data_IF_425597615515
#
_entry.id   IF_425597615515
#
_cell.length_a   1.000
_cell.length_b   1.000
_cell.length_c   1.000
_cell.angle_alpha   90.00
_cell.angle_beta   90.00
_cell.angle_gamma   90.00
#
_symmetry.space_group_name_H-M   'P 1'
#
loop_
_entity.id
_entity.type
_entity.pdbx_description
1 polymer ?
#
# COMPACT_ATOMS: atom_id res chain seq x y z
N UNK A 1 -1.54 -7.17 13.50
CA UNK A 1 0.14 -6.61 14.08
C UNK A 1 -0.01 -5.61 15.46
N UNK A 2 0.96 -5.98 16.08
CA UNK A 2 0.92 -4.96 17.10
C UNK A 2 1.49 -3.79 16.56
N UNK A 3 1.76 -3.38 15.15
CA UNK A 3 2.16 -2.04 15.10
C UNK A 3 1.75 -1.67 13.52
N UNK A 4 1.05 -0.45 13.51
CA UNK A 4 0.19 0.36 12.49
C UNK A 4 0.94 0.71 11.22
N UNK A 5 0.69 1.24 10.16
CA UNK A 5 1.53 1.64 8.92
C UNK A 5 1.72 3.09 9.49
N UNK A 6 0.95 3.97 10.31
CA UNK A 6 1.12 4.82 10.71
C UNK A 6 2.12 5.11 12.16
N UNK A 7 2.44 3.90 12.58
CA UNK A 7 3.55 3.75 13.71
C UNK A 7 4.69 3.55 12.97
N UNK A 8 5.10 2.75 12.42
CA UNK A 8 6.47 2.38 11.32
C UNK A 8 6.82 4.27 10.59
N UNK A 9 5.87 5.11 10.49
CA UNK A 9 6.04 5.88 9.72
C UNK A 9 7.00 7.01 10.85
N UNK A 10 6.02 6.90 12.02
CA UNK A 10 6.72 7.98 13.13
C UNK A 10 7.87 7.24 13.48
N UNK A 11 8.14 6.34 13.78
CA UNK A 11 9.09 5.59 14.02
C UNK A 11 10.77 5.91 13.22
N UNK A 12 10.01 6.03 11.90
CA UNK A 12 11.16 7.03 11.03
C UNK A 12 11.32 8.53 11.02
N UNK A 13 10.50 8.79 11.80
CA UNK A 13 10.93 10.36 12.08
C UNK A 13 9.98 11.14 11.57
N UNK A 14 8.82 10.40 10.47
CA UNK A 14 7.81 11.47 9.84
C UNK A 14 7.16 11.71 10.56
N UNK A 15 6.77 13.32 10.49
CA UNK A 15 5.48 13.97 11.07
C UNK A 15 4.07 13.75 10.41
N UNK A 16 3.09 12.63 11.19
CA UNK A 16 2.40 12.21 10.22
C UNK A 16 0.72 13.31 10.41
N UNK A 17 0.56 13.97 11.77
CA UNK A 17 -0.32 14.85 12.31
C UNK A 17 -0.14 16.21 11.57
N UNK A 18 -0.16 15.87 10.28
CA UNK A 18 -0.12 17.57 9.39
C UNK A 18 -1.16 18.26 8.70
N UNK A 19 -1.65 18.98 8.77
CA UNK A 19 -2.62 19.58 7.57
C UNK A 19 -2.77 19.34 6.20
N UNK A 20 -3.88 19.79 5.88
CA UNK A 20 -3.62 19.03 4.09
C UNK A 20 -2.65 20.52 3.31
N UNK A 21 -2.49 21.62 3.90
CA UNK A 21 -1.87 21.80 3.21
C UNK A 21 0.27 21.80 3.55
N UNK A 22 0.16 20.79 4.27
CA UNK A 22 1.35 20.59 4.60
C UNK A 22 1.81 19.71 4.44
N UNK A 23 0.72 18.40 3.58
CA UNK A 23 0.77 17.44 3.29
C UNK A 23 1.23 17.39 1.66
N UNK A 24 0.53 18.59 1.11
CA UNK A 24 0.53 18.81 -0.21
C UNK A 24 1.84 19.10 -0.59
N UNK A 25 2.54 20.20 0.33
CA UNK A 25 3.90 20.46 0.44
C UNK A 25 5.19 19.00 0.53
N UNK A 26 4.92 18.34 1.16
CA UNK A 26 5.64 17.08 1.46
C UNK A 26 5.40 16.12 -0.01
N UNK A 27 3.95 16.03 -0.54
CA UNK A 27 3.85 15.58 -1.95
C UNK A 27 4.90 16.17 -3.40
N UNK A 28 4.70 17.19 -2.90
CA UNK A 28 5.61 18.12 -3.88
C UNK A 28 7.43 18.20 -3.84
N UNK A 29 7.07 17.90 -2.57
CA UNK A 29 8.88 18.13 -2.31
C UNK A 29 9.38 16.56 -2.40
N UNK A 30 8.81 15.39 -1.41
CA UNK A 30 9.05 14.05 -1.13
C UNK A 30 9.13 13.15 -2.39
N UNK A 31 7.84 13.83 -3.42
CA UNK A 31 6.74 12.79 -3.97
C UNK A 31 6.30 11.66 -3.76
N UNK A 32 6.15 12.08 -2.13
CA UNK A 32 5.30 10.71 -1.47
C UNK A 32 4.71 11.82 -0.33
N UNK A 33 3.52 10.97 0.27
CA UNK A 33 2.89 11.89 1.06
C UNK A 33 1.92 10.96 1.87
N UNK A 34 1.52 10.86 3.54
CA UNK A 34 0.68 10.36 4.21
C UNK A 34 -0.78 10.96 4.82
N UNK A 35 -1.82 10.69 4.11
CA UNK A 35 -3.47 11.21 4.64
C UNK A 35 -3.51 10.27 6.15
N UNK A 36 -3.32 10.53 7.15
CA UNK A 36 -3.30 10.52 8.40
C UNK A 36 -4.76 10.55 8.36
N UNK A 37 -5.56 9.49 8.24
CA UNK A 37 -7.54 9.38 8.88
C UNK A 37 -7.64 9.95 9.83
N UNK A 38 -6.89 10.22 11.10
CA UNK A 38 -7.44 10.99 12.23
C UNK A 38 -7.40 12.99 11.85
N UNK A 39 -6.72 13.20 11.09
CA UNK A 39 -6.71 14.87 10.05
C UNK A 39 -7.95 15.09 9.29
N UNK A 40 -7.63 13.75 8.14
CA UNK A 40 -8.37 13.73 6.49
C UNK A 40 -9.89 12.82 7.18
N UNK A 41 -10.16 12.35 8.08
CA UNK A 41 -11.59 11.62 8.39
C UNK A 41 -12.07 11.73 9.58
N UNK A 42 -12.28 13.60 10.42
CA UNK A 42 -12.89 13.22 11.51
C UNK A 42 -13.84 12.86 12.16
N UNK A 43 -14.42 12.89 11.37
CA UNK A 43 -16.16 12.09 11.10
C UNK A 43 -15.80 10.72 11.80
N UNK A 44 -15.11 9.61 11.15
CA UNK A 44 -14.61 8.47 11.87
C UNK A 44 -14.73 7.96 13.10
N UNK A 45 -14.05 9.03 13.77
CA UNK A 45 -14.10 9.21 15.27
C UNK A 45 -15.41 8.59 16.26
N UNK A 46 -16.28 8.99 15.86
CA UNK A 46 -18.09 9.17 16.68
C UNK A 46 -18.50 7.97 15.73
N UNK A 47 -17.41 6.91 15.05
CA UNK A 47 -17.81 5.42 14.86
C UNK A 47 -17.05 4.21 15.20
N UNK A 48 -15.79 4.98 16.12
CA UNK A 48 -14.86 4.09 16.42
C UNK A 48 -15.45 3.57 17.59
N UNK A 49 -16.09 3.84 18.53
CA UNK A 49 -16.50 2.63 19.59
C UNK A 49 -17.29 1.78 19.89
N UNK A 50 -18.57 2.16 18.57
CA UNK A 50 -19.37 1.25 17.96
C UNK A 50 -18.64 -0.15 17.06
N UNK A 51 -17.66 0.72 16.24
CA UNK A 51 -16.91 -0.54 15.86
C UNK A 51 -16.38 -1.14 16.71
N UNK A 52 -15.52 -0.76 17.87
CA UNK A 52 -14.93 -1.72 18.78
C UNK A 52 -15.93 -2.62 19.36
N UNK A 53 -17.17 -2.30 20.23
CA UNK A 53 -18.43 -3.17 20.55
C UNK A 53 -18.83 -4.31 19.62
N UNK A 54 -18.66 -3.70 18.28
CA UNK A 54 -19.59 -5.05 17.40
C UNK A 54 -18.57 -5.55 16.99
N UNK A 55 -17.11 -5.54 17.04
CA UNK A 55 -15.79 -6.14 16.67
C UNK A 55 -15.63 -7.36 15.70
N UNK A 56 -16.93 -7.23 14.41
CA UNK A 56 -16.53 -7.69 13.09
C UNK A 56 -16.10 -6.89 12.21
N UNK A 57 -15.55 -7.39 10.99
CA UNK A 57 -15.57 -6.28 10.19
C UNK A 57 -16.95 -5.50 9.14
N UNK A 58 -16.37 -4.50 9.01
CA UNK A 58 -17.72 -3.64 8.87
C UNK A 58 -17.24 -3.24 7.32
N UNK A 59 -18.51 -2.50 6.76
CA UNK A 59 -18.03 -1.62 5.38
C UNK A 59 -16.93 -0.11 5.54
N UNK A 60 -16.49 0.01 7.05
CA UNK A 60 -16.07 1.04 7.42
C UNK A 60 -14.38 0.05 7.02
N UNK A 61 -14.16 -1.23 6.74
CA UNK A 61 -12.83 -1.38 6.50
C UNK A 61 -12.12 -0.92 4.92
N UNK A 62 -13.18 -0.88 3.95
CA UNK A 62 -13.27 -0.67 3.29
C UNK A 62 -13.53 1.27 2.43
N UNK A 63 -13.92 2.01 3.51
CA UNK A 63 -13.93 3.16 3.30
C UNK A 63 -12.66 4.10 3.15
N UNK A 64 -11.63 3.46 4.17
CA UNK A 64 -10.63 4.10 3.76
C UNK A 64 -9.68 5.00 2.47
N UNK A 65 -9.40 3.83 1.52
CA UNK A 65 -8.90 4.06 0.34
C UNK A 65 -9.86 4.47 -0.71
N UNK A 66 -11.57 4.22 -0.67
CA UNK A 66 -12.67 4.58 -1.42
C UNK A 66 -13.03 6.23 -1.01
N UNK A 67 -12.41 6.77 0.21
CA UNK A 67 -12.46 8.32 0.70
C UNK A 67 -11.23 8.63 0.95
N UNK A 68 -10.11 8.47 -0.20
CA UNK A 68 -8.76 9.58 -0.24
C UNK A 68 -9.14 10.86 -0.48
N UNK A 69 -8.56 11.47 0.73
CA UNK A 69 -8.83 13.24 0.15
C UNK A 69 -8.17 13.00 -1.51
N UNK A 70 -6.93 12.71 -1.68
CA UNK A 70 -6.12 13.03 -2.74
C UNK A 70 -7.23 12.79 -4.29
N UNK A 71 -7.96 12.00 -4.13
CA UNK A 71 -8.57 11.23 -5.14
C UNK A 71 -7.67 10.90 -6.53
N UNK A 72 -6.93 9.58 -5.84
CA UNK A 72 -5.52 9.51 -6.55
C UNK A 72 -6.43 8.60 -8.01
N UNK A 73 -5.54 9.04 -9.33
CA UNK A 73 -6.22 8.50 -10.63
C UNK A 73 -5.87 7.22 -10.84
N UNK A 74 -5.07 6.46 -10.09
CA UNK A 74 -4.88 4.89 -10.14
C UNK A 74 -4.63 4.47 -8.73
N UNK A 75 -4.69 3.24 -8.34
CA UNK A 75 -4.54 2.97 -6.79
C UNK A 75 -4.66 1.42 -6.95
N UNK A 76 -3.51 0.85 -5.86
CA UNK A 76 -3.14 -0.49 -5.43
C UNK A 76 -3.70 -0.80 -4.30
N UNK A 77 -4.33 -1.88 -3.63
CA UNK A 77 -5.67 -1.66 -2.62
C UNK A 77 -5.69 -3.29 -2.20
N UNK A 78 -4.79 -3.63 -0.92
CA UNK A 78 -5.49 -4.76 -0.66
C UNK A 78 -6.87 -4.81 0.37
N UNK A 79 -6.90 -6.02 0.28
CA UNK A 79 -8.54 -6.19 0.73
C UNK A 79 -8.74 -7.38 1.96
N UNK A 80 -8.58 -7.59 3.50
CA UNK A 80 -8.50 -8.45 4.04
C UNK A 80 -9.83 -9.37 4.01
N UNK A 81 -11.03 -8.71 3.61
CA UNK A 81 -12.27 -9.40 3.73
C UNK A 81 -12.64 -9.43 1.64
N UNK A 82 -12.15 -10.97 1.57
CA UNK A 82 -12.73 -11.26 0.34
C UNK A 82 -14.13 -10.76 -0.24
N UNK A 83 -15.59 -11.09 0.58
CA UNK A 83 -16.62 -10.37 -0.07
C UNK A 83 -16.52 -8.87 -0.41
N UNK A 84 -15.57 -7.90 0.32
CA UNK A 84 -15.31 -6.45 0.18
C UNK A 84 -14.92 -6.01 -1.24
N UNK A 85 -14.22 -6.85 -1.48
CA UNK A 85 -12.85 -6.83 -3.08
C UNK A 85 -13.55 -6.86 -4.45
N UNK A 86 -14.46 -7.56 -4.24
CA UNK A 86 -15.40 -7.53 -5.37
C UNK A 86 -15.97 -5.64 -5.46
N UNK A 87 -16.53 -5.55 -4.23
CA UNK A 87 -17.49 -4.04 -4.32
C UNK A 87 -16.14 -3.12 -3.94
N UNK A 88 -15.02 -3.13 -3.47
CA UNK A 88 -14.36 -1.92 -3.79
C UNK A 88 -13.59 -1.55 -5.15
N UNK A 89 -13.64 -2.98 -6.16
CA UNK A 89 -13.59 -2.91 -7.54
C UNK A 89 -14.50 -2.67 -8.47
N UNK A 90 -15.60 -2.66 -8.41
CA UNK A 90 -16.83 -1.89 -8.58
C UNK A 90 -17.22 -0.22 -8.49
N UNK A 91 -16.77 -0.09 -7.26
CA UNK A 91 -16.87 1.47 -6.79
C UNK A 91 -15.29 1.99 -7.79
N UNK A 92 -14.75 1.62 -7.76
CA UNK A 92 -13.22 1.85 -8.20
C UNK A 92 -13.54 1.98 -9.60
N UNK A 93 -13.95 1.33 -10.75
CA UNK A 93 -14.91 0.98 -12.11
C UNK A 93 -15.78 1.86 -12.46
N UNK A 94 -16.36 2.61 -11.08
CA UNK A 94 -17.71 3.33 -11.71
C UNK A 94 -16.77 4.89 -11.12
N UNK A 95 -16.08 5.04 -10.57
CA UNK A 95 -15.19 6.46 -10.23
C UNK A 95 -14.23 6.85 -11.77
N UNK A 96 -14.14 5.82 -12.43
CA UNK A 96 -13.08 5.72 -13.84
C UNK A 96 -11.64 5.72 -12.71
N UNK A 97 -11.27 5.19 -11.99
CA UNK A 97 -10.32 5.01 -11.68
C UNK A 97 -9.80 3.48 -12.13
N UNK A 98 -8.09 3.73 -12.76
CA UNK A 98 -7.64 2.49 -12.39
C UNK A 98 -6.91 2.34 -11.56
N UNK A 99 -7.10 0.59 -11.15
CA UNK A 99 -6.93 0.02 -10.13
C UNK A 99 -6.57 -1.55 -10.10
N UNK A 100 -5.78 -1.60 -9.09
CA UNK A 100 -5.37 -3.24 -8.83
C UNK A 100 -5.69 -3.30 -7.28
N UNK A 101 -7.33 -4.55 -7.16
CA UNK A 101 -7.75 -4.89 -6.03
C UNK A 101 -7.19 -6.29 -5.73
N UNK A 102 -6.42 -6.68 -4.32
CA UNK A 102 -6.13 -8.28 -4.52
C UNK A 102 -6.01 -8.41 -2.94
N UNK A 103 -5.67 -9.77 -2.99
CA UNK A 103 -5.87 -10.29 -1.57
C UNK A 103 -5.16 -12.03 -1.48
N UNK A 104 -4.30 -12.11 -0.97
CA UNK A 104 -3.68 -13.36 -0.61
C UNK A 104 -4.78 -14.33 -0.12
N UNK A 105 -4.35 -15.64 -1.33
CA UNK A 105 -5.26 -16.96 -0.56
C UNK A 105 -4.64 -17.47 1.09
N UNK A 106 -4.00 -17.02 1.46
CA UNK A 106 -3.15 -16.84 2.49
C UNK A 106 -4.03 -15.98 3.61
N UNK A 107 -4.67 -15.27 3.36
CA UNK A 107 -5.66 -14.40 3.62
C UNK A 107 -5.18 -12.84 4.11
N UNK A 108 -3.91 -12.75 3.67
CA UNK A 108 -3.48 -11.40 3.73
C UNK A 108 -3.76 -10.66 2.57
N UNK A 109 -4.06 -9.23 3.10
CA UNK A 109 -4.22 -8.13 2.63
C UNK A 109 -3.31 -7.38 1.43
N UNK A 110 -3.07 -8.24 0.66
CA UNK A 110 -1.53 -7.63 -0.17
C UNK A 110 -1.08 -8.91 -1.39
N UNK A 111 -0.63 -8.58 -2.25
CA UNK A 111 0.09 -9.32 -3.44
C UNK A 111 1.06 -10.62 -2.37
N UNK A 112 0.48 -11.97 -2.25
CA UNK A 112 1.49 -12.81 -1.25
C UNK A 112 2.60 -13.26 -1.78
N UNK A 113 3.59 -13.43 -1.20
CA UNK A 113 4.98 -14.21 -1.32
C UNK A 113 4.96 -15.77 -1.05
N UNK A 114 3.94 -16.15 -0.11
CA UNK A 114 3.68 -17.17 0.24
C UNK A 114 2.68 -17.98 -0.70
N UNK A 115 1.82 -17.68 -1.36
CA UNK A 115 0.64 -18.30 -1.59
C UNK A 115 0.02 -17.48 -3.00
N UNK A 116 -0.72 -17.93 -4.10
CA UNK A 116 -1.37 -17.28 -4.94
C UNK A 116 -2.41 -16.04 -4.61
N UNK A 117 -2.63 -15.24 -5.10
CA UNK A 117 -3.51 -13.81 -4.79
C UNK A 117 -4.48 -13.85 -5.86
N UNK A 118 -5.78 -13.47 -5.41
CA UNK A 118 -6.69 -13.01 -6.54
C UNK A 118 -6.32 -11.66 -6.67
N UNK A 119 -6.74 -11.24 -8.03
CA UNK A 119 -6.50 -9.70 -8.37
C UNK A 119 -8.19 -9.41 -8.83
N UNK A 120 -8.03 -8.34 -8.86
CA UNK A 120 -9.32 -8.05 -9.45
C UNK A 120 -8.66 -6.72 -10.10
N UNK A 121 -8.59 -6.55 -11.30
CA UNK A 121 -8.02 -5.93 -12.38
C UNK A 121 -8.97 -4.72 -12.84
N UNK A 122 -9.39 -3.56 -12.57
CA UNK A 122 -10.23 -2.54 -12.72
C UNK A 122 -9.48 -1.15 -13.87
N UNK A 123 -10.03 -1.13 -14.45
CA UNK A 123 -9.42 -0.25 -16.00
C UNK A 123 -10.58 -0.21 -17.01
N UNK A 124 -10.83 1.24 -17.54
CA UNK A 124 -11.81 1.60 -18.61
C UNK A 124 -13.62 1.41 -17.88
N UNK A 125 -13.26 1.70 -16.93
CA UNK A 125 -14.90 1.51 -16.15
C UNK A 125 -15.05 -0.09 -16.24
N UNK A 126 -14.30 -0.94 -16.32
CA UNK A 126 -14.55 -2.67 -16.28
C UNK A 126 -13.79 -3.32 -15.00
N UNK A 127 -14.28 -4.40 -14.85
CA UNK A 127 -13.76 -5.25 -13.45
C UNK A 127 -13.13 -6.28 -13.99
N UNK A 128 -11.94 -6.63 -14.41
CA UNK A 128 -11.62 -8.48 -14.84
C UNK A 128 -11.26 -9.10 -13.72
N UNK A 129 -11.46 -10.64 -13.46
CA UNK A 129 -10.65 -10.82 -12.72
C UNK A 129 -10.09 -11.67 -12.77
N UNK A 130 -8.47 -12.28 -12.24
CA UNK A 130 -7.56 -12.74 -12.42
C UNK A 130 -7.01 -12.96 -11.25
N UNK A 131 -5.80 -14.27 -11.60
CA UNK A 131 -4.85 -14.70 -10.56
C UNK A 131 -3.38 -14.42 -10.31
N UNK A 132 -2.53 -13.93 -10.05
CA UNK A 132 -0.88 -14.28 -9.96
C UNK A 132 -0.31 -14.84 -8.57
N UNK A 133 0.36 -16.02 -9.17
CA UNK A 133 0.83 -16.61 -8.42
C UNK A 133 3.09 -16.15 -8.42
N UNK A 134 3.20 -16.02 -7.12
CA UNK A 134 4.85 -15.44 -7.36
C UNK A 134 5.50 -16.40 -7.75
N UNK A 135 5.33 -17.55 -7.98
CA UNK A 135 6.12 -18.37 -8.69
C UNK A 135 6.42 -18.50 -10.54
N UNK A 136 5.35 -17.78 -10.88
CA UNK A 136 5.24 -17.43 -11.77
C UNK A 136 6.65 -16.04 -12.47
N UNK A 137 6.60 -15.22 -11.54
CA UNK A 137 7.31 -14.36 -11.41
C UNK A 137 8.89 -14.75 -11.10
N UNK A 138 9.46 -15.97 -10.48
CA UNK A 138 10.63 -16.41 -9.96
C UNK A 138 10.74 -16.24 -8.64
N UNK A 139 9.61 -15.80 -7.96
CA UNK A 139 9.80 -15.51 -6.39
C UNK A 139 9.60 -16.15 -5.51
N UNK A 140 10.64 -17.16 -4.60
CA UNK A 140 10.84 -18.63 -3.75
C UNK A 140 9.43 -18.05 -3.14
N UNK A 141 8.46 -18.90 -2.83
CA UNK A 141 7.84 -19.02 -1.88
C UNK A 141 7.91 -19.18 -0.10
N UNK A 142 7.94 -18.39 0.39
CA UNK A 142 8.48 -17.82 1.35
C UNK A 142 7.60 -18.58 2.64
N UNK A 143 7.86 -19.06 3.66
CA UNK A 143 7.72 -19.43 4.77
C UNK A 143 6.24 -18.51 5.44
N UNK A 144 5.49 -19.22 6.27
CA UNK A 144 4.37 -18.70 6.68
C UNK A 144 4.72 -16.94 7.62
N UNK A 145 5.75 -17.54 8.02
CA UNK A 145 6.20 -16.43 9.14
C UNK A 145 7.39 -15.55 9.13
N UNK A 146 8.27 -15.82 7.72
CA UNK A 146 9.07 -14.81 6.91
C UNK A 146 8.72 -13.36 7.19
N UNK A 147 7.30 -12.89 6.76
CA UNK A 147 7.44 -11.50 6.46
C UNK A 147 6.71 -11.09 8.39
N UNK A 148 6.83 -12.12 9.66
CA UNK A 148 6.45 -11.63 10.59
C UNK A 148 7.11 -10.47 11.24
N UNK A 149 6.27 -9.21 11.53
CA UNK A 149 7.01 -8.22 12.02
C UNK A 149 7.18 -8.04 13.56
N UNK A 150 7.25 -6.88 14.26
CA UNK A 150 6.99 -6.32 15.72
C UNK A 150 6.12 -4.88 15.44
N UNK A 151 6.90 -4.66 17.00
CA UNK A 151 6.96 -3.18 17.16
C UNK A 151 7.51 -2.31 16.09
N UNK A 152 7.18 -0.91 16.25
CA UNK A 152 7.74 0.12 15.13
C UNK A 152 8.97 0.12 15.30
N UNK A 153 10.07 -0.11 16.09
CA UNK A 153 11.18 0.01 16.06
C UNK A 153 11.73 -1.30 15.58
N UNK A 154 11.44 -2.29 15.51
CA UNK A 154 11.73 -3.63 14.65
C UNK A 154 10.94 -3.33 13.59
N UNK A 155 10.09 -2.86 13.07
CA UNK A 155 9.49 -3.59 11.50
C UNK A 155 10.26 -1.77 11.03
N UNK A 156 11.22 -1.12 11.80
CA UNK A 156 12.12 0.18 11.19
C UNK A 156 12.90 -0.33 11.32
N UNK A 157 13.86 -1.42 11.92
CA UNK A 157 14.90 -2.02 11.19
C UNK A 157 14.62 -3.11 10.37
N UNK A 158 13.26 -3.79 10.01
CA UNK A 158 13.56 -4.61 8.84
C UNK A 158 13.48 -3.84 7.59
N UNK A 159 12.75 -2.56 7.77
CA UNK A 159 12.59 -1.83 6.33
C UNK A 159 14.13 -1.12 6.43
N UNK A 160 15.03 -1.07 7.40
CA UNK A 160 16.12 -0.32 6.99
C UNK A 160 17.45 -1.24 6.17
N UNK A 161 16.92 -2.41 6.50
CA UNK A 161 17.65 -3.46 6.09
C UNK A 161 17.58 -3.53 4.46
N UNK A 162 16.12 -3.93 4.03
CA UNK A 162 16.16 -4.11 2.72
C UNK A 162 16.27 -2.60 1.95
N UNK A 163 16.22 -1.76 2.96
CA UNK A 163 16.47 -0.43 1.86
C UNK A 163 18.18 -0.30 1.95
N UNK A 164 18.76 -1.43 2.56
CA UNK A 164 20.45 -1.37 2.44
C UNK A 164 20.95 -2.42 1.35
N UNK A 165 19.74 -3.20 0.94
CA UNK A 165 20.03 -3.97 0.23
C UNK A 165 19.74 -5.18 0.52
N UNK A 166 19.20 -5.67 1.62
CA UNK A 166 19.13 -7.03 2.26
C UNK A 166 17.84 -7.52 1.55
N UNK A 167 18.27 -9.20 0.95
CA UNK A 167 17.53 -10.00 -0.13
C UNK A 167 16.66 -10.64 0.78
N UNK A 168 15.52 -11.10 0.87
CA UNK A 168 14.50 -11.94 1.03
C UNK A 168 13.29 -11.67 1.19
N UNK A 169 12.38 -12.69 1.53
CA UNK A 169 10.72 -12.47 1.56
C UNK A 169 10.00 -11.59 1.66
N UNK A 170 11.03 -10.33 2.60
CA UNK A 170 10.05 -8.90 3.16
C UNK A 170 10.59 -7.63 1.44
N UNK A 171 11.56 -7.81 1.51
CA UNK A 171 12.37 -7.39 0.15
C UNK A 171 11.38 -7.55 -1.13
N UNK A 172 11.36 -9.20 -1.90
CA UNK A 172 10.31 -9.55 -2.31
C UNK A 172 8.67 -9.18 -2.39
N UNK A 173 8.22 -9.23 -1.12
CA UNK A 173 6.79 -8.48 -0.72
C UNK A 173 7.10 -7.17 -1.02
N UNK A 174 7.84 -6.33 -0.66
CA UNK A 174 7.86 -5.20 -1.14
C UNK A 174 7.62 -4.29 -2.40
N UNK A 175 8.52 -5.34 -3.02
CA UNK A 175 8.67 -5.21 -4.86
C UNK A 175 7.34 -5.73 -5.40
N UNK A 176 7.26 -6.35 -4.96
CA UNK A 176 5.90 -7.35 -5.76
C UNK A 176 4.53 -6.55 -5.57
N UNK A 177 4.20 -6.07 -4.19
CA UNK A 177 2.85 -4.62 -3.93
C UNK A 177 3.99 -3.27 -4.66
N UNK A 178 4.65 -2.85 -4.83
CA UNK A 178 5.21 -1.76 -5.58
C UNK A 178 4.83 -1.80 -7.05
N UNK A 179 5.36 -3.24 -7.56
CA UNK A 179 4.94 -3.29 -9.05
C UNK A 179 3.54 -2.81 -8.76
N UNK A 180 2.64 -3.77 -8.20
CA UNK A 180 1.28 -3.62 -8.37
C UNK A 180 1.17 -2.17 -8.65
N UNK A 181 1.39 -1.40 -7.61
CA UNK A 181 1.42 0.08 -7.75
C UNK A 181 1.42 1.34 -9.11
N UNK A 182 2.53 0.57 -9.58
CA UNK A 182 3.38 0.57 -10.97
C UNK A 182 2.66 0.40 -12.13
N UNK A 183 1.65 -0.67 -12.19
CA UNK A 183 0.49 -1.12 -13.27
C UNK A 183 -0.39 -0.45 -13.28
N UNK A 184 -0.89 -0.16 -11.77
CA UNK A 184 -1.93 0.47 -11.76
C UNK A 184 -1.87 1.81 -12.07
N UNK A 185 -0.70 2.50 -12.03
CA UNK A 185 -0.34 4.04 -12.24
C UNK A 185 -0.77 4.06 -13.68
N UNK A 186 0.73 2.97 -14.32
CA UNK A 186 0.55 2.71 -16.13
C UNK A 186 -0.70 2.65 -16.26
N UNK A 187 -1.82 1.95 -16.04
CA UNK A 187 -3.06 1.85 -16.48
C UNK A 187 -2.88 0.36 -17.12
N UNK A 188 -3.87 -0.69 -16.08
CA UNK A 188 -4.52 -2.36 -16.38
C UNK A 188 -4.32 -2.11 -17.72
N UNK A 189 -3.85 -3.19 -18.59
CA UNK A 189 -4.17 -3.87 -19.78
C UNK A 189 -4.63 -4.91 -19.61
N UNK A 190 -5.49 -5.65 -20.86
CA UNK A 190 -6.01 -6.49 -20.68
C UNK A 190 -5.16 -8.12 -21.00
N UNK A 191 -3.43 -7.65 -20.99
CA UNK A 191 -3.12 -9.09 -20.92
C UNK A 191 -3.06 -9.89 -19.46
N UNK A 192 -2.46 -10.82 -19.44
CA UNK A 192 -2.47 -11.57 -18.25
C UNK A 192 -1.84 -10.70 -16.84
N UNK A 193 -2.26 -10.73 -15.66
CA UNK A 193 -2.06 -9.42 -14.39
C UNK A 193 -0.53 -9.92 -14.11
N UNK A 194 -0.27 -11.46 -14.27
CA UNK A 194 1.26 -11.59 -13.89
C UNK A 194 2.41 -11.39 -15.35
N UNK A 195 2.58 -10.85 -16.44
CA UNK A 195 3.05 -10.61 -17.29
C UNK A 195 3.14 -8.87 -17.10
N UNK A 196 2.12 -8.31 -16.80
CA UNK A 196 1.72 -6.82 -16.22
C UNK A 196 3.30 -6.54 -14.91
N UNK A 197 3.12 -7.57 -13.93
CA UNK A 197 3.40 -7.22 -13.01
C UNK A 197 5.61 -7.89 -13.08
N UNK A 198 5.47 -9.04 -14.29
CA UNK A 198 6.75 -8.74 -13.99
C UNK A 198 7.28 -7.91 -15.35
N UNK A 199 6.86 -6.88 -15.97
CA UNK A 199 7.22 -6.19 -16.81
C UNK A 199 7.38 -4.77 -15.89
N UNK A 200 6.79 -4.75 -14.67
CA UNK A 200 7.01 -3.78 -13.71
C UNK A 200 7.95 -3.81 -12.36
N UNK A 201 8.14 -5.00 -12.05
CA UNK A 201 8.88 -5.67 -11.42
C UNK A 201 10.10 -4.62 -11.33
N UNK A 202 10.82 -4.70 -12.70
CA UNK A 202 12.30 -3.95 -12.88
C UNK A 202 12.45 -2.81 -12.36
N UNK A 203 11.56 -1.33 -12.15
CA UNK A 203 11.70 -0.09 -12.03
C UNK A 203 11.01 -0.62 -10.81
N UNK A 204 10.48 -1.18 -9.94
CA UNK A 204 10.50 -0.91 -8.55
C UNK A 204 11.69 -1.52 -8.02
N UNK A 205 12.57 -2.61 -8.93
CA UNK A 205 13.65 -3.20 -8.10
C UNK A 205 14.74 -1.91 -8.38
N UNK A 206 14.89 -1.31 -9.19
CA UNK A 206 15.54 0.16 -9.55
C UNK A 206 15.56 1.22 -8.56
N UNK A 207 14.29 1.48 -8.41
CA UNK A 207 13.87 2.54 -7.51
C UNK A 207 15.02 2.09 -6.05
N UNK A 208 14.93 1.18 -5.63
CA UNK A 208 15.25 0.45 -4.34
C UNK A 208 16.69 0.13 -4.57
N UNK A 209 16.91 -0.86 -5.58
CA UNK A 209 18.70 -0.74 -5.16
C UNK A 209 19.60 0.28 -5.98
N UNK A 210 18.87 1.38 -6.72
CA UNK A 210 19.41 3.32 -6.82
C UNK A 210 19.69 3.25 -5.59
N UNK A 211 18.93 3.39 -4.51
CA UNK A 211 19.22 3.94 -3.10
C UNK A 211 17.75 5.50 -3.39
N UNK A 212 17.29 5.10 -4.32
CA UNK A 212 16.30 6.35 -4.33
C UNK A 212 14.67 6.15 -3.92
N UNK A 213 14.54 4.89 -2.91
CA UNK A 213 13.66 5.38 -2.16
C UNK A 213 13.90 5.43 -0.64
N UNK A 214 15.37 5.10 -0.24
CA UNK A 214 15.84 5.13 0.79
C UNK A 214 15.96 7.11 1.06
N UNK A 215 16.52 7.76 -0.11
CA UNK A 215 16.47 8.96 -0.23
C UNK A 215 15.13 10.16 -0.79
N UNK A 216 14.00 9.40 -1.08
CA UNK A 216 12.65 9.88 -0.43
C UNK A 216 12.36 9.46 0.53
N UNK A 217 12.70 8.78 0.95
CA UNK A 217 11.94 9.11 2.88
C UNK A 217 12.93 9.53 3.48
N UNK A 218 13.94 10.01 3.50
CA UNK A 218 14.51 10.94 4.16
C UNK A 218 14.19 12.18 3.94
N UNK A 219 14.01 12.79 2.15
CA UNK A 219 13.21 14.01 1.87
C UNK A 219 11.92 14.03 2.79
N UNK A 220 11.14 13.02 2.84
CA UNK A 220 9.97 13.18 3.33
C UNK A 220 9.89 13.29 5.35
N UNK A 221 11.02 12.91 5.27
CA UNK A 221 11.54 13.27 6.55
C UNK A 221 11.55 14.43 6.99
N UNK A 222 12.79 14.61 6.10
CA UNK A 222 12.92 15.95 6.50
C UNK A 222 11.97 17.59 5.92
N UNK A 223 10.99 17.05 5.32
CA UNK A 223 9.88 17.99 4.66
C UNK A 223 8.68 17.82 5.28
N UNK A 224 8.49 16.97 6.04
CA UNK A 224 7.48 16.69 7.22
C UNK A 224 7.87 17.64 8.12
N UNK A 225 8.88 17.87 8.97
CA UNK A 225 9.87 18.07 9.91
C UNK A 225 9.69 19.83 9.84
N UNK A 226 9.98 20.15 8.53
CA UNK A 226 9.84 21.45 8.34
C UNK A 226 8.19 22.47 8.29
N UNK A 227 7.39 21.31 7.71
CA UNK A 227 6.09 22.24 7.55
C UNK A 227 5.27 21.88 9.01
N UNK A 228 5.82 21.10 10.16
CA UNK A 228 5.25 20.74 11.40
C UNK A 228 6.17 22.27 11.98
N UNK A 229 6.71 22.51 12.00
CA UNK A 229 7.41 23.82 12.27
C UNK A 229 6.68 25.27 12.09
N UNK A 230 6.32 24.82 10.30
CA UNK A 230 5.85 26.44 10.16
C UNK A 230 4.31 26.80 10.49
N UNK A 231 3.31 25.70 11.22
CA UNK A 231 2.64 25.86 11.48
C UNK A 231 2.16 26.01 12.77
#
# INVERSE_FOLDING_TARGET
SGCGSADLREEFGVVIDLPLASVASCLAEAGIAFCFARVFHPALRFAGDARAEIGVPTFFNILGPLANPARPAAQAVGVAHEPLAAVMAGVLAERGTDALVFRGTDGIDELSVSAPSRVWVVSEGQVREDSLDPAALGIPAAAPDALRGGDAAVNAAISQRFLDGEKGAVRDAVLLNAAAGLVAYDGPSAAPIADQIAAALPRAEESLDSGKAAEALETWVTSSRAASVAD
#
